data_IF_551543613530
#
_entry.id   IF_551543613530
#
_cell.length_a   1.000
_cell.length_b   1.000
_cell.length_c   1.000
_cell.angle_alpha   90.00
_cell.angle_beta   90.00
_cell.angle_gamma   90.00
#
_symmetry.space_group_name_H-M   'P 1'
#
loop_
_entity.id
_entity.type
_entity.pdbx_description
1 polymer ?
#
# COMPACT_ATOMS: atom_id res chain seq x y z
N UNK A 1 -4.72 19.93 -20.95
CA UNK A 1 -5.68 19.18 -22.06
C UNK A 1 -6.67 19.61 -22.08
N UNK A 2 -8.07 19.66 -20.86
CA UNK A 2 -9.23 20.43 -21.17
C UNK A 2 -9.19 21.56 -21.60
N UNK A 3 -8.21 22.31 -21.31
CA UNK A 3 -8.34 24.27 -22.06
C UNK A 3 -7.93 23.86 -23.32
N UNK A 4 -7.13 22.42 -24.01
CA UNK A 4 -7.25 23.08 -25.50
C UNK A 4 -8.05 22.68 -26.24
N UNK A 5 -8.77 21.53 -25.45
CA UNK A 5 -9.97 20.90 -26.26
C UNK A 5 -11.24 22.01 -26.46
N UNK A 6 -11.08 22.97 -25.63
CA UNK A 6 -11.98 23.64 -25.35
C UNK A 6 -11.63 25.37 -26.26
N UNK A 7 -10.62 25.30 -26.54
CA UNK A 7 -9.75 26.66 -27.01
C UNK A 7 -9.13 26.32 -28.57
N UNK A 8 -9.71 25.12 -28.78
CA UNK A 8 -8.65 24.65 -30.42
C UNK A 8 -9.13 25.44 -31.39
N UNK A 9 -8.34 25.85 -32.12
CA UNK A 9 -8.48 26.79 -33.53
C UNK A 9 -10.02 26.13 -34.39
N UNK A 10 -10.51 25.48 -34.40
CA UNK A 10 -11.32 24.43 -35.30
C UNK A 10 -12.38 24.53 -34.57
N UNK A 11 -13.14 25.39 -33.80
CA UNK A 11 -14.52 25.62 -32.91
C UNK A 11 -15.22 25.07 -34.18
N UNK A 12 -15.97 23.54 -34.44
CA UNK A 12 -16.64 23.16 -34.87
C UNK A 12 -18.56 23.79 -34.43
N UNK A 13 -18.41 24.18 -33.58
CA UNK A 13 -19.53 24.39 -32.62
C UNK A 13 -20.13 23.00 -31.90
N UNK A 14 -19.16 22.01 -31.96
CA UNK A 14 -19.62 20.87 -31.57
C UNK A 14 -18.90 20.22 -29.98
N UNK A 15 -19.39 21.13 -29.03
CA UNK A 15 -19.08 20.52 -27.55
C UNK A 15 -18.99 19.60 -27.48
N UNK A 16 -17.72 18.96 -26.27
CA UNK A 16 -18.25 17.12 -25.67
C UNK A 16 -19.07 18.08 -23.97
N UNK A 17 -19.58 17.06 -23.42
CA UNK A 17 -20.11 17.12 -22.11
C UNK A 17 -19.44 16.84 -21.25
N UNK A 18 -19.12 18.14 -20.38
CA UNK A 18 -18.23 17.34 -19.51
C UNK A 18 -18.60 16.34 -18.07
N UNK A 19 -18.13 15.29 -18.23
CA UNK A 19 -18.43 14.51 -16.66
C UNK A 19 -17.42 14.68 -15.78
N UNK A 20 -17.94 14.70 -14.57
CA UNK A 20 -17.23 14.97 -13.15
C UNK A 20 -17.30 13.40 -12.27
N UNK A 21 -16.23 12.71 -12.60
CA UNK A 21 -16.38 11.32 -11.51
C UNK A 21 -15.45 11.46 -10.48
N UNK A 22 -16.19 10.89 -9.37
CA UNK A 22 -15.24 11.17 -7.95
C UNK A 22 -15.16 9.52 -7.25
N UNK A 23 -14.18 9.41 -7.76
CA UNK A 23 -13.56 7.61 -6.78
C UNK A 23 -13.63 7.68 -5.79
N UNK A 24 -13.96 6.91 -4.65
CA UNK A 24 -13.91 6.97 -3.19
C UNK A 24 -13.48 5.25 -3.01
N UNK A 25 -11.95 5.96 -2.43
CA UNK A 25 -11.35 4.23 -2.11
C UNK A 25 -11.54 4.11 -0.14
N UNK A 26 -12.31 5.04 0.22
CA UNK A 26 -12.22 4.39 1.61
C UNK A 26 -13.39 3.16 1.57
N UNK A 27 -12.05 2.71 2.45
CA UNK A 27 -12.77 0.80 2.42
C UNK A 27 -13.43 0.46 3.98
N UNK A 28 -13.18 1.50 4.97
CA UNK A 28 -13.09 1.31 6.34
C UNK A 28 -15.14 1.94 6.55
N UNK A 29 -15.78 2.97 6.18
CA UNK A 29 -16.67 3.53 5.83
C UNK A 29 -17.42 3.80 4.32
N UNK A 30 -18.89 3.69 4.25
CA UNK A 30 -18.79 4.35 3.43
C UNK A 30 -19.15 5.75 2.82
N UNK A 31 -19.03 6.29 1.92
CA UNK A 31 -19.36 7.76 1.49
C UNK A 31 -20.53 8.33 2.26
N UNK A 32 -20.41 9.21 3.49
CA UNK A 32 -21.68 9.87 4.45
C UNK A 32 -21.83 11.46 3.97
N UNK A 33 -20.49 11.70 3.19
CA UNK A 33 -20.81 13.28 2.42
C UNK A 33 -21.75 14.11 1.88
N UNK A 34 -22.16 15.19 1.19
CA UNK A 34 -23.47 15.80 0.68
C UNK A 34 -22.73 15.23 -1.13
N UNK A 35 -23.68 15.07 -2.00
CA UNK A 35 -23.71 14.58 -3.21
C UNK A 35 -24.01 15.81 -4.34
N UNK A 36 -24.49 16.97 -3.92
CA UNK A 36 -24.56 18.08 -4.26
C UNK A 36 -24.29 19.25 -3.63
N UNK A 37 -23.82 20.37 -4.25
CA UNK A 37 -23.54 21.63 -3.81
C UNK A 37 -25.00 21.79 -2.93
N UNK A 38 -26.11 21.91 -3.23
CA UNK A 38 -27.44 22.21 -2.56
C UNK A 38 -27.29 22.18 -1.47
N UNK A 39 -27.10 20.30 -1.33
CA UNK A 39 -27.13 19.58 0.29
C UNK A 39 -25.68 20.11 0.77
N UNK A 40 -24.69 20.67 0.31
CA UNK A 40 -23.74 21.15 0.96
C UNK A 40 -23.71 22.49 1.58
N UNK A 41 -24.59 23.36 0.92
CA UNK A 41 -24.82 24.94 1.14
C UNK A 41 -26.04 24.94 2.29
N UNK A 42 -26.95 23.83 2.29
CA UNK A 42 -28.12 23.87 3.40
C UNK A 42 -28.93 25.20 2.48
N UNK A 43 -29.17 25.26 0.88
CA UNK A 43 -29.97 26.41 0.70
C UNK A 43 -31.86 26.42 1.18
N UNK A 44 -32.10 27.33 1.71
CA UNK A 44 -33.27 27.51 1.98
C UNK A 44 -34.61 27.40 0.91
N UNK A 45 -35.51 26.96 1.28
CA UNK A 45 -36.18 26.36 0.20
C UNK A 45 -36.68 28.05 -0.85
N UNK A 46 -37.06 28.62 0.00
CA UNK A 46 -37.45 29.95 -1.16
C UNK A 46 -36.28 30.33 -2.14
N UNK A 47 -34.54 29.77 -1.79
CA UNK A 47 -33.80 29.69 -2.68
C UNK A 47 -33.24 28.98 -3.70
N UNK A 48 -34.03 27.42 -3.71
CA UNK A 48 -33.42 26.34 -4.15
C UNK A 48 -33.59 27.04 -5.47
N UNK A 49 -34.73 27.61 -6.35
CA UNK A 49 -34.50 27.63 -7.79
C UNK A 49 -34.15 28.84 -8.44
N UNK A 50 -33.09 29.28 -7.35
CA UNK A 50 -32.64 30.84 -8.05
C UNK A 50 -31.08 30.14 -7.66
N UNK A 51 -30.75 28.93 -7.48
CA UNK A 51 -29.24 28.12 -7.15
C UNK A 51 -29.10 27.40 -7.90
N UNK A 52 -28.12 27.47 -8.81
CA UNK A 52 -27.51 26.09 -9.79
C UNK A 52 -26.63 25.00 -8.51
N UNK A 53 -27.75 23.45 -9.03
CA UNK A 53 -26.70 22.67 -8.61
C UNK A 53 -25.75 21.98 -8.94
N UNK A 54 -24.37 21.43 -8.75
CA UNK A 54 -23.85 20.81 -9.53
C UNK A 54 -23.34 19.05 -8.40
N UNK A 55 -23.98 18.20 -9.25
CA UNK A 55 -23.70 17.14 -8.73
C UNK A 55 -22.59 16.44 -9.08
N UNK A 56 -22.08 15.60 -8.16
CA UNK A 56 -20.90 14.72 -7.84
C UNK A 56 -21.24 13.35 -8.49
N UNK A 57 -20.85 12.58 -9.50
CA UNK A 57 -20.96 11.11 -9.74
C UNK A 57 -20.39 10.33 -9.16
N UNK A 58 -20.43 10.13 -7.73
CA UNK A 58 -19.73 8.99 -6.96
C UNK A 58 -19.89 7.30 -7.41
N UNK A 59 -18.52 6.90 -7.00
CA UNK A 59 -18.44 5.72 -7.16
C UNK A 59 -17.04 5.41 -6.23
N UNK A 60 -17.95 4.82 -5.23
CA UNK A 60 -17.55 3.80 -4.14
C UNK A 60 -16.96 2.50 -4.59
N UNK A 61 -15.67 2.47 -4.75
CA UNK A 61 -14.60 1.45 -5.32
C UNK A 61 -14.11 0.16 -4.34
N UNK A 62 -14.55 0.28 -3.01
CA UNK A 62 -14.07 -0.74 -1.99
C UNK A 62 -15.53 -1.28 -2.14
N UNK A 63 -16.66 -0.75 -2.31
CA UNK A 63 -18.01 -1.16 -2.31
C UNK A 63 -18.59 -1.43 -3.72
N UNK A 64 -17.96 -2.14 -4.47
CA UNK A 64 -18.51 -2.32 -5.66
C UNK A 64 -19.21 -3.84 -5.95
N UNK A 65 -19.79 -4.66 -6.13
CA UNK A 65 -19.58 -5.78 -5.91
C UNK A 65 -19.09 -6.66 -7.12
N UNK A 66 -18.63 -7.77 -7.03
CA UNK A 66 -17.42 -8.81 -8.03
C UNK A 66 -18.23 -8.45 -8.99
N UNK A 67 -19.28 -8.65 -9.98
CA UNK A 67 -19.39 -8.32 -10.98
C UNK A 67 -18.97 -7.37 -11.82
N UNK A 68 -19.16 -6.00 -10.97
CA UNK A 68 -19.30 -4.39 -11.55
C UNK A 68 -17.56 -4.63 -11.47
N UNK A 69 -16.66 -5.40 -10.33
CA UNK A 69 -15.07 -5.26 -10.99
C UNK A 69 -15.09 -6.12 -12.38
N UNK A 70 -15.87 -7.28 -11.89
CA UNK A 70 -15.33 -7.65 -13.39
C UNK A 70 -15.53 -7.15 -14.93
N UNK A 71 -16.26 -5.90 -14.67
CA UNK A 71 -16.93 -5.21 -16.01
C UNK A 71 -15.60 -4.39 -16.48
N UNK A 72 -14.17 -4.00 -15.42
CA UNK A 72 -13.14 -3.58 -15.79
C UNK A 72 -12.19 -4.54 -17.03
N UNK A 73 -11.68 -3.55 -17.76
CA UNK A 73 -11.39 -4.18 -18.55
C UNK A 73 -9.47 -3.25 -19.29
N UNK A 74 -9.20 -2.87 -17.64
CA UNK A 74 -7.83 -2.07 -17.63
C UNK A 74 -7.59 -2.96 -16.52
N UNK A 75 -6.07 -2.35 -16.15
CA UNK A 75 -5.25 -2.89 -14.53
C UNK A 75 -5.83 -2.39 -13.53
N UNK A 76 -6.96 -1.49 -13.77
CA UNK A 76 -7.61 -0.80 -12.84
C UNK A 76 -8.76 -1.63 -12.01
N UNK A 77 -9.29 -2.59 -12.46
CA UNK A 77 -9.89 -4.07 -11.99
C UNK A 77 -8.84 -4.32 -10.86
N UNK A 78 -7.67 -4.69 -11.00
CA UNK A 78 -6.95 -4.94 -10.35
C UNK A 78 -7.15 -4.05 -8.83
N UNK A 79 -6.97 -2.90 -8.99
CA UNK A 79 -7.02 -1.86 -7.94
C UNK A 79 -8.30 -2.00 -7.05
N UNK A 80 -9.32 -1.63 -8.08
CA UNK A 80 -10.99 -2.21 -7.35
C UNK A 80 -10.81 -3.66 -6.52
N UNK A 81 -10.38 -4.35 -7.35
CA UNK A 81 -10.38 -5.87 -6.54
C UNK A 81 -9.60 -6.00 -5.25
N UNK A 82 -8.40 -5.03 -4.80
CA UNK A 82 -7.80 -4.57 -3.66
C UNK A 82 -8.56 -4.04 -2.88
N UNK A 83 -9.44 -3.20 -3.13
CA UNK A 83 -10.12 -2.52 -2.28
C UNK A 83 -11.65 -2.85 -2.05
N UNK A 84 -11.93 -3.57 -2.82
CA UNK A 84 -13.16 -4.45 -2.07
C UNK A 84 -12.50 -6.11 -1.30
N UNK A 85 -11.72 -6.23 -1.37
CA UNK A 85 -11.22 -7.41 -0.21
C UNK A 85 -10.77 -6.93 0.47
N UNK A 86 -10.28 -5.68 0.60
CA UNK A 86 -9.49 -5.37 2.08
C UNK A 86 -10.77 -4.99 2.80
N UNK A 87 -12.42 -4.58 2.01
CA UNK A 87 -13.21 -4.05 2.55
C UNK A 87 -13.70 -5.15 3.44
N UNK A 88 -13.77 -6.17 2.54
CA UNK A 88 -14.69 -7.40 2.77
C UNK A 88 -13.85 -8.46 4.23
N UNK A 89 -12.50 -8.61 3.79
CA UNK A 89 -12.02 -9.40 4.64
C UNK A 89 -10.53 -9.18 5.61
N UNK A 90 -10.83 -7.37 5.40
CA UNK A 90 -9.36 -7.14 6.25
C UNK A 90 -7.95 -7.21 5.42
N UNK A 91 -7.86 -8.11 4.47
CA UNK A 91 -6.27 -9.11 3.72
C UNK A 91 -6.76 -9.28 1.95
N UNK A 92 -5.56 -8.82 1.37
CA UNK A 92 -5.73 -9.12 0.06
C UNK A 92 -5.21 -10.91 -0.65
N UNK A 93 -5.94 -11.42 -1.45
CA UNK A 93 -5.27 -12.17 -2.15
C UNK A 93 -5.31 -11.96 -3.28
N UNK A 94 -3.98 -11.99 -4.19
CA UNK A 94 -3.13 -11.37 -4.92
C UNK A 94 -3.94 -12.24 -6.01
N UNK A 95 -4.72 -11.42 -7.24
CA UNK A 95 -4.34 -12.22 -8.35
C UNK A 95 -3.36 -12.21 -9.25
N UNK A 96 -2.72 -13.49 -10.25
CA UNK A 96 -2.18 -14.16 -11.09
C UNK A 96 -2.79 -12.94 -12.61
N UNK A 97 -3.39 -12.70 -13.06
CA UNK A 97 -3.50 -11.71 -13.92
C UNK A 97 -2.20 -10.92 -14.15
N UNK A 98 -1.97 -11.18 -15.15
CA UNK A 98 -0.86 -10.04 -16.08
C UNK A 98 -0.80 -8.47 -15.86
N UNK A 99 -0.41 -7.88 -15.48
CA UNK A 99 -1.01 -6.36 -15.72
C UNK A 99 -0.05 -5.56 -16.48
N UNK A 100 -0.78 -4.59 -17.09
CA UNK A 100 -0.05 -3.80 -18.67
C UNK A 100 0.75 -2.98 -18.30
N UNK A 101 0.06 -1.83 -17.24
CA UNK A 101 1.21 -1.09 -16.86
C UNK A 101 1.42 -1.36 -15.21
N UNK A 102 2.26 -1.83 -15.12
CA UNK A 102 2.76 -2.42 -13.65
C UNK A 102 3.05 -1.40 -12.73
N UNK A 103 3.61 -0.09 -13.32
CA UNK A 103 4.12 0.51 -12.65
C UNK A 103 3.08 1.91 -11.68
N UNK A 104 2.45 2.22 -13.32
CA UNK A 104 1.51 3.22 -12.73
C UNK A 104 0.18 2.60 -11.98
N UNK A 105 0.18 1.11 -12.23
CA UNK A 105 -0.35 0.53 -11.00
C UNK A 105 -0.16 0.39 -9.89
N UNK A 106 0.69 0.03 -9.39
CA UNK A 106 1.67 0.04 -7.90
C UNK A 106 2.04 1.43 -7.85
N UNK A 107 2.29 2.16 -8.18
CA UNK A 107 2.41 3.79 -8.01
C UNK A 107 0.57 4.32 -7.48
N UNK A 108 -0.58 4.02 -7.97
CA UNK A 108 -2.03 4.60 -7.69
C UNK A 108 -1.98 3.42 -6.70
N UNK A 109 -2.09 2.45 -6.11
CA UNK A 109 -2.34 1.64 -5.04
C UNK A 109 -1.31 2.28 -3.84
N UNK A 110 0.14 2.22 -4.05
CA UNK A 110 0.84 2.94 -2.85
C UNK A 110 0.66 4.21 -2.60
N UNK A 111 0.04 5.62 -3.40
CA UNK A 111 -0.48 6.25 -3.56
C UNK A 111 -1.79 6.20 -2.12
N UNK A 112 -2.88 5.35 -2.84
CA UNK A 112 -4.00 5.36 -2.04
C UNK A 112 -4.31 4.49 -0.52
N UNK A 113 -3.23 4.03 -0.67
CA UNK A 113 -3.36 2.70 0.50
C UNK A 113 -2.00 3.50 1.65
N UNK A 114 -1.25 4.74 1.23
CA UNK A 114 -0.55 5.01 1.99
C UNK A 114 1.04 3.82 1.97
N UNK A 115 1.18 3.02 1.43
CA UNK A 115 1.66 1.62 1.41
C UNK A 115 3.15 1.60 0.34
N UNK A 116 4.05 2.52 0.51
CA UNK A 116 5.24 2.66 -0.50
C UNK A 116 5.56 1.08 -0.69
N UNK A 117 5.48 -0.19 0.01
CA UNK A 117 6.11 -1.43 -0.44
C UNK A 117 5.51 -1.43 -1.81
N UNK A 118 4.57 -1.68 -2.23
CA UNK A 118 4.15 -0.97 -3.52
C UNK A 118 5.03 -0.59 -4.49
N UNK A 119 5.31 0.43 -4.79
CA UNK A 119 6.21 1.02 -5.39
C UNK A 119 7.93 0.54 -5.11
N UNK A 120 8.22 0.41 -3.87
CA UNK A 120 9.96 -0.57 -3.55
C UNK A 120 10.02 -1.55 -4.63
N UNK A 121 8.71 -2.33 -4.25
CA UNK A 121 8.57 -3.93 -4.93
C UNK A 121 8.91 -3.66 -6.49
N UNK A 122 8.66 -2.32 -7.49
CA UNK A 122 8.96 -2.32 -8.74
C UNK A 122 10.38 -1.61 -8.79
N UNK A 123 10.33 -0.50 -8.01
CA UNK A 123 12.22 0.46 -7.86
C UNK A 123 12.91 -0.65 -7.94
N UNK A 124 13.10 -1.54 -7.50
CA UNK A 124 14.16 -2.34 -6.90
C UNK A 124 13.68 -3.88 -8.11
N UNK A 125 13.50 -3.93 -9.12
CA UNK A 125 13.39 -4.77 -10.04
C UNK A 125 14.34 -4.09 -11.65
N UNK A 126 15.05 -2.96 -11.40
CA UNK A 126 15.90 -2.94 -12.14
C UNK A 126 17.02 -3.51 -12.30
N UNK A 127 17.17 -4.95 -11.87
CA UNK A 127 18.06 -6.20 -12.36
C UNK A 127 17.48 -6.56 -13.54
N UNK A 128 18.14 -5.94 -14.86
CA UNK A 128 17.40 -6.31 -16.48
C UNK A 128 17.46 -7.58 -16.86
N UNK A 129 17.82 -8.38 -15.75
CA UNK A 129 18.40 -9.95 -16.21
C UNK A 129 17.47 -11.26 -15.96
N UNK A 130 16.13 -10.32 -15.07
CA UNK A 130 15.06 -11.22 -14.58
C UNK A 130 13.56 -10.92 -14.66
N UNK A 131 13.28 -9.78 -15.78
CA UNK A 131 12.08 -9.15 -15.81
C UNK A 131 11.47 -8.28 -14.29
N UNK A 132 10.74 -7.08 -14.66
CA UNK A 132 9.99 -6.74 -13.22
C UNK A 132 8.92 -7.92 -12.99
N UNK A 133 7.93 -7.46 -11.85
CA UNK A 133 7.17 -7.93 -11.61
C UNK A 133 5.76 -8.05 -12.39
N UNK A 134 5.18 -8.88 -12.84
CA UNK A 134 4.13 -8.69 -14.62
C UNK A 134 2.62 -8.70 -13.35
N UNK A 135 2.51 -9.59 -12.08
CA UNK A 135 1.29 -9.16 -11.51
C UNK A 135 1.33 -9.17 -10.03
N UNK A 136 0.22 -8.82 -9.76
CA UNK A 136 0.78 -9.22 -7.77
C UNK A 136 0.51 -9.69 -6.70
N UNK A 137 0.68 -10.96 -7.57
CA UNK A 137 1.52 -12.24 -6.78
C UNK A 137 2.63 -11.98 -7.01
N UNK A 138 3.47 -11.83 -8.21
CA UNK A 138 5.41 -11.58 -8.21
C UNK A 138 5.45 -10.32 -7.49
N UNK A 139 4.72 -8.95 -6.94
CA UNK A 139 4.57 -7.97 -5.97
C UNK A 139 4.65 -8.35 -4.46
N UNK A 140 3.83 -8.88 -4.28
CA UNK A 140 3.75 -9.09 -2.89
C UNK A 140 4.79 -10.55 -2.84
N UNK A 141 5.02 -11.77 -3.80
CA UNK A 141 6.48 -12.60 -3.37
C UNK A 141 7.14 -11.17 -3.32
N UNK A 142 7.97 -10.49 -3.84
CA UNK A 142 9.01 -9.38 -3.69
C UNK A 142 9.03 -8.97 -1.94
N UNK A 143 7.70 -8.23 -2.10
CA UNK A 143 7.67 -7.09 -0.38
C UNK A 143 7.80 -8.31 0.69
N UNK A 144 7.63 -10.01 0.50
CA UNK A 144 7.21 -10.90 1.31
C UNK A 144 9.36 -10.98 1.61
N UNK A 145 9.76 -11.50 0.65
CA UNK A 145 11.34 -11.60 0.75
C UNK A 145 11.30 -10.65 0.98
N UNK A 146 11.19 -9.39 0.85
CA UNK A 146 12.21 -7.97 1.61
C UNK A 146 11.88 -8.23 2.77
N UNK A 147 10.79 -8.70 3.78
CA UNK A 147 10.26 -8.65 4.73
C UNK A 147 11.61 -9.69 5.71
N UNK A 148 11.59 -10.37 4.73
CA UNK A 148 11.76 -11.67 5.70
C UNK A 148 13.53 -11.45 5.64
N UNK A 149 14.32 -11.02 4.38
CA UNK A 149 16.05 -10.26 4.09
C UNK A 149 16.08 -9.35 5.63
N UNK A 150 15.24 -8.63 5.36
CA UNK A 150 15.47 -7.08 6.53
C UNK A 150 15.45 -7.77 7.88
N UNK A 151 14.49 -8.94 8.16
CA UNK A 151 14.24 -9.55 9.21
C UNK A 151 15.08 -10.20 9.62
N UNK A 152 16.13 -10.91 8.90
CA UNK A 152 17.25 -11.49 9.37
C UNK A 152 18.11 -10.81 9.80
N UNK A 153 18.45 -9.46 8.85
CA UNK A 153 19.69 -8.45 8.78
C UNK A 153 20.01 -8.24 10.24
N UNK A 154 18.61 -7.76 10.50
CA UNK A 154 18.08 -7.21 12.24
C UNK A 154 18.00 -8.09 13.02
N UNK A 155 17.96 -9.55 12.64
CA UNK A 155 17.91 -10.50 13.68
C UNK A 155 19.12 -10.66 13.98
N UNK A 156 20.27 -10.92 12.43
CA UNK A 156 21.63 -10.83 13.27
C UNK A 156 22.61 -9.86 13.96
N UNK A 157 22.12 -8.46 13.54
CA UNK A 157 22.40 -7.58 14.26
C UNK A 157 22.34 -7.07 15.61
N UNK A 158 20.96 -7.04 15.92
CA UNK A 158 20.86 -7.87 17.36
C UNK A 158 21.13 -8.61 18.03
N UNK A 159 21.93 -10.44 17.29
CA UNK A 159 22.29 -11.09 17.96
C UNK A 159 23.45 -10.59 18.46
N UNK A 160 24.06 -10.15 16.91
CA UNK A 160 25.96 -9.92 17.48
C UNK A 160 25.72 -8.86 18.64
N UNK A 161 25.14 -7.70 18.42
CA UNK A 161 24.95 -6.61 20.12
C UNK A 161 24.80 -7.52 21.02
N UNK A 162 24.18 -8.29 21.01
CA UNK A 162 23.82 -8.62 22.48
C UNK A 162 25.37 -9.72 22.82
N UNK A 163 25.57 -10.30 22.07
CA UNK A 163 27.06 -11.43 22.06
C UNK A 163 28.07 -10.61 22.38
N UNK A 164 28.13 -9.01 21.89
CA UNK A 164 28.97 -8.33 22.14
C UNK A 164 29.20 -7.48 23.39
N UNK A 165 27.73 -7.38 24.09
CA UNK A 165 27.13 -6.72 25.42
C UNK A 165 27.88 -7.95 26.25
N UNK A 166 27.02 -9.18 26.16
CA UNK A 166 27.55 -9.90 27.00
C UNK A 166 28.57 -10.64 27.39
N UNK A 167 30.07 -10.86 26.18
CA UNK A 167 31.14 -11.19 26.22
C UNK A 167 31.94 -9.76 27.11
N UNK A 168 31.68 -8.23 26.64
CA UNK A 168 31.99 -7.22 27.36
C UNK A 168 31.73 -7.06 29.04
N UNK A 169 30.83 -7.38 29.22
CA UNK A 169 30.12 -7.77 30.82
C UNK A 169 30.73 -9.15 31.69
N UNK A 170 30.98 -9.79 30.96
CA UNK A 170 31.09 -11.38 31.41
C UNK A 170 32.85 -10.72 31.44
N UNK A 171 33.70 -9.85 30.79
CA UNK A 171 34.85 -9.50 30.55
C UNK A 171 35.22 -8.22 31.90
N UNK A 172 34.87 -7.92 31.77
CA UNK A 172 34.40 -6.45 33.01
C UNK A 172 34.20 -7.45 34.77
N UNK A 173 33.98 -8.34 34.23
CA UNK A 173 33.37 -8.99 36.08
C UNK A 173 34.23 -10.04 35.91
N UNK A 174 35.31 -10.62 35.32
CA UNK A 174 36.36 -11.59 35.12
C UNK A 174 36.10 -12.72 34.86
N UNK A 175 35.14 -12.96 34.27
CA UNK A 175 34.29 -13.89 34.46
C UNK A 175 34.94 -15.07 32.87
N UNK A 176 36.46 -15.25 32.26
CA UNK A 176 36.73 -15.50 31.75
C UNK A 176 36.50 -17.13 31.13
N UNK A 177 36.01 -17.63 31.57
CA UNK A 177 35.61 -18.85 31.54
C UNK A 177 34.07 -19.48 31.20
N UNK A 178 33.35 -18.61 31.88
CA UNK A 178 31.77 -18.07 30.82
C UNK A 178 31.25 -17.13 29.44
N UNK A 179 32.51 -16.74 29.00
CA UNK A 179 32.94 -15.91 28.32
C UNK A 179 33.43 -17.38 27.00
N UNK A 180 34.06 -18.47 27.33
CA UNK A 180 34.51 -19.76 26.36
C UNK A 180 32.61 -20.68 26.54
N UNK A 181 32.24 -20.39 27.68
CA UNK A 181 31.10 -21.59 28.14
C UNK A 181 30.07 -20.57 26.79
N UNK A 182 29.70 -19.49 26.80
CA UNK A 182 28.57 -18.55 26.01
C UNK A 182 29.23 -18.68 24.66
N UNK A 183 30.37 -19.13 24.19
CA UNK A 183 30.56 -18.77 22.79
C UNK A 183 31.01 -20.38 22.15
N UNK A 184 30.95 -21.52 23.07
CA UNK A 184 30.61 -22.68 22.60
C UNK A 184 29.49 -23.23 22.45
N UNK A 185 28.42 -23.18 23.73
CA UNK A 185 27.33 -23.80 23.75
C UNK A 185 26.10 -22.50 24.21
N UNK A 186 25.07 -22.99 23.09
CA UNK A 186 24.14 -22.27 23.08
C UNK A 186 23.45 -21.60 24.28
N UNK A 187 22.69 -23.19 25.09
CA UNK A 187 22.16 -23.53 26.07
C UNK A 187 22.56 -22.68 27.38
N UNK A 188 24.38 -22.49 27.79
CA UNK A 188 24.91 -21.51 28.49
C UNK A 188 24.87 -20.30 28.11
N UNK A 189 25.02 -19.64 27.10
CA UNK A 189 24.84 -18.20 26.57
C UNK A 189 24.15 -18.28 26.66
N UNK A 190 22.25 -18.41 26.72
CA UNK A 190 21.12 -17.92 27.06
C UNK A 190 21.06 -18.11 28.31
N UNK A 191 21.50 -18.35 28.97
CA UNK A 191 21.80 -19.19 30.62
C UNK A 191 22.05 -17.41 30.95
N UNK A 192 23.66 -17.29 30.75
CA UNK A 192 24.19 -16.05 30.84
C UNK A 192 23.60 -14.65 30.70
N UNK A 193 23.19 -14.60 29.31
CA UNK A 193 22.30 -13.71 28.78
C UNK A 193 20.92 -13.01 30.19
N UNK A 194 20.33 -14.11 30.39
CA UNK A 194 19.20 -13.96 31.69
C UNK A 194 19.96 -13.90 32.38
N UNK A 195 20.62 -14.19 33.21
CA UNK A 195 21.45 -14.04 34.54
C UNK A 195 21.60 -12.56 34.45
N UNK A 196 22.52 -12.13 33.50
CA UNK A 196 22.71 -10.66 33.20
C UNK A 196 21.99 -9.74 32.54
N UNK A 197 20.32 -10.00 32.33
CA UNK A 197 19.45 -9.31 32.00
C UNK A 197 19.80 -8.57 30.90
N UNK A 198 20.42 -9.16 29.57
CA UNK A 198 20.53 -8.98 28.29
C UNK A 198 19.52 -9.74 27.46
N UNK A 199 17.81 -8.69 27.07
CA UNK A 199 17.21 -9.19 26.41
C UNK A 199 17.36 -8.72 24.95
#
# INVERSE_FOLDING_TARGET
>A
EYRAQLLGDNDTGSRYPVVTLVLYFGHEKPWSGPLSLKERLNVPKEFEPYVNDYKINLFQIAYLTREQVELFQSDFKVVADYFVQKRENGDYVPSSQDLTHVQETLQLLSIMTNDHRFEDAYNTSTDDRKGGPRNMCDVLDKVENRGIEKGIVKGESRGENKMALLVKTLLDQNRIDDVKRASEDEKSRAELMKELGIN
#
